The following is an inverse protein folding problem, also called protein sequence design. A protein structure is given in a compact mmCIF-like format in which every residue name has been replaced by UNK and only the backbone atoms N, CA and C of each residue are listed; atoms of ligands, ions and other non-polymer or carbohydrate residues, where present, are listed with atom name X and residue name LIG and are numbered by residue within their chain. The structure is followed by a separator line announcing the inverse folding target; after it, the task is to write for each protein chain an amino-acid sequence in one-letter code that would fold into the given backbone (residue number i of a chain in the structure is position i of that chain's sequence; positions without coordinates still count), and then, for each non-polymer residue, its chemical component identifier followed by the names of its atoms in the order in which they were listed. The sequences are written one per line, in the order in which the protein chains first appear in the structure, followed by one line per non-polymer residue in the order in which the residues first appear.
data_IF_505159587710
#
_entry.id   IF_505159587710
#
_cell.length_a   1.000
_cell.length_b   1.000
_cell.length_c   1.000
_cell.angle_alpha   90.00
_cell.angle_beta   90.00
_cell.angle_gamma   90.00
#
_symmetry.space_group_name_H-M   'P 1'
#
loop_
_entity.id
_entity.type
_entity.pdbx_description
1 polymer ?
#
# COMPACT_ATOMS: atom_id res chain seq x y z
N UNK A 1 -24.59 17.92 7.32
CA UNK A 1 -23.25 17.99 6.93
C UNK A 1 -22.26 16.79 7.64
N UNK A 2 -22.33 15.74 7.00
CA UNK A 2 -21.23 14.82 7.61
C UNK A 2 -19.85 15.32 7.31
N UNK A 3 -19.07 15.77 8.42
CA UNK A 3 -17.88 15.69 8.03
C UNK A 3 -16.79 14.46 7.48
N UNK A 4 -16.44 14.52 6.77
CA UNK A 4 -15.70 13.62 5.95
C UNK A 4 -14.31 13.73 7.15
N UNK A 5 -13.72 12.87 8.13
CA UNK A 5 -13.02 12.98 9.14
C UNK A 5 -12.05 12.31 8.61
N UNK A 6 -10.54 13.70 7.48
CA UNK A 6 -9.66 12.81 6.92
C UNK A 6 -8.83 12.73 8.34
N UNK A 7 -8.44 11.80 8.89
CA UNK A 7 -7.44 11.48 9.34
C UNK A 7 -6.19 12.12 8.79
N UNK A 8 -5.47 13.44 10.12
CA UNK A 8 -4.24 13.89 9.87
C UNK A 8 -3.17 13.41 9.51
N UNK A 9 -1.99 13.18 8.77
CA UNK A 9 -0.28 12.33 8.89
C UNK A 9 -0.24 12.49 10.23
N UNK A 10 -0.15 13.23 11.13
CA UNK A 10 0.43 12.88 12.30
C UNK A 10 -0.40 12.02 12.92
N UNK A 11 -1.77 11.71 13.09
CA UNK A 11 -2.74 10.14 13.49
C UNK A 11 -2.38 9.05 12.67
N UNK A 12 -2.14 9.43 11.49
CA UNK A 12 -1.58 8.16 10.72
C UNK A 12 -0.21 7.29 10.94
N UNK A 13 0.92 8.46 11.54
CA UNK A 13 2.39 8.36 12.08
C UNK A 13 1.87 7.37 12.83
N UNK A 14 1.31 7.99 14.07
CA UNK A 14 1.25 7.34 15.60
C UNK A 14 0.26 6.03 15.46
N UNK A 15 -0.64 5.81 14.21
CA UNK A 15 -1.77 4.75 14.14
C UNK A 15 -0.41 3.57 13.96
N UNK A 16 0.45 3.89 12.54
CA UNK A 16 1.42 2.92 11.65
C UNK A 16 2.80 2.53 12.77
N UNK A 17 3.05 3.53 14.08
CA UNK A 17 4.34 3.32 14.92
C UNK A 17 3.59 2.22 15.87
N UNK A 18 2.55 2.34 16.21
CA UNK A 18 1.77 0.86 17.08
C UNK A 18 1.53 0.02 16.25
N UNK A 19 1.20 -0.46 15.32
CA UNK A 19 0.78 -1.57 14.30
C UNK A 19 2.17 -2.11 14.31
N UNK A 20 3.52 -1.05 14.17
CA UNK A 20 4.94 -1.84 14.30
C UNK A 20 5.04 -2.86 15.05
N UNK A 21 5.15 -2.35 16.57
CA UNK A 21 5.50 -2.62 17.84
C UNK A 21 5.11 -4.30 18.23
N UNK A 22 3.89 -4.47 17.56
CA UNK A 22 3.27 -5.65 18.18
C UNK A 22 3.40 -6.91 16.82
N UNK A 23 4.03 -6.87 16.13
CA UNK A 23 4.31 -7.95 15.36
C UNK A 23 5.71 -8.14 14.69
N UNK A 24 6.11 -9.64 14.87
CA UNK A 24 7.56 -10.08 15.02
C UNK A 24 7.68 -10.33 13.21
N UNK A 25 6.36 -10.14 12.08
CA UNK A 25 6.41 -10.19 11.01
C UNK A 25 5.29 -9.01 10.15
N UNK A 26 5.56 -8.01 10.79
CA UNK A 26 4.31 -7.08 10.02
C UNK A 26 5.07 -6.57 8.40
N UNK A 27 4.31 -6.81 8.18
CA UNK A 27 4.33 -6.10 6.34
C UNK A 27 3.19 -5.41 5.91
N UNK A 28 3.68 -4.22 5.10
CA UNK A 28 2.89 -3.22 4.89
C UNK A 28 2.46 -2.97 3.32
N UNK A 29 1.28 -3.00 3.23
CA UNK A 29 0.53 -2.46 1.66
C UNK A 29 -0.11 -1.94 1.62
N UNK A 30 0.00 -0.69 0.61
CA UNK A 30 0.01 0.09 0.47
C UNK A 30 -1.64 0.61 -1.18
N UNK A 31 -2.55 0.48 -0.99
CA UNK A 31 -3.57 0.59 -1.96
C UNK A 31 -3.33 2.26 -2.61
N UNK A 32 -3.33 3.01 -4.20
CA UNK A 32 -3.86 4.40 -4.18
C UNK A 32 -4.22 3.99 -5.89
N UNK A 33 -4.61 5.77 -5.56
CA UNK A 33 -5.10 5.53 -7.05
C UNK A 33 -4.55 6.96 -7.93
N UNK A 34 -3.82 6.37 -9.32
CA UNK A 34 -3.67 7.23 -9.82
C UNK A 34 -4.39 8.26 -11.00
N UNK A 35 -5.86 8.02 -11.13
CA UNK A 35 -6.63 9.00 -12.13
C UNK A 35 -7.30 8.08 -12.85
N UNK A 36 -6.61 6.63 -13.33
CA UNK A 36 -6.84 5.93 -14.27
C UNK A 36 -7.10 4.50 -13.99
N UNK A 37 -6.43 4.37 -13.10
CA UNK A 37 -6.57 2.65 -12.26
C UNK A 37 -5.85 3.20 -10.78
N UNK A 38 -6.31 1.56 -10.42
CA UNK A 38 -5.86 1.32 -8.84
C UNK A 38 -4.68 0.83 -8.62
N UNK A 39 -3.75 1.13 -7.87
CA UNK A 39 -2.58 0.44 -7.79
C UNK A 39 -2.35 0.20 -6.54
N UNK A 40 -1.63 -1.15 -6.08
CA UNK A 40 -1.45 -1.52 -5.00
C UNK A 40 -0.25 -2.08 -5.06
N UNK A 41 0.50 -1.57 -3.59
CA UNK A 41 1.85 -1.92 -3.46
C UNK A 41 2.27 -2.59 -2.39
N UNK A 42 2.85 -4.07 -2.55
CA UNK A 42 3.08 -4.71 -0.79
C UNK A 42 4.63 -5.52 -0.50
N UNK A 43 4.90 -5.77 0.07
CA UNK A 43 5.94 -6.22 0.94
C UNK A 43 6.85 -5.01 1.56
N UNK A 44 5.91 -4.33 2.07
CA UNK A 44 6.79 -2.82 2.58
C UNK A 44 6.95 -3.43 4.04
N UNK A 45 8.17 -2.72 4.55
CA UNK A 45 8.58 -3.07 5.98
C UNK A 45 8.71 -1.43 6.57
N UNK A 46 9.36 -0.32 6.22
CA UNK A 46 9.44 0.76 6.42
C UNK A 46 8.43 1.28 5.90
N UNK A 47 7.79 2.57 6.57
CA UNK A 47 6.76 3.28 6.21
C UNK A 47 7.45 4.68 6.45
N UNK A 48 7.59 5.63 5.82
CA UNK A 48 7.79 6.97 6.62
C UNK A 48 6.95 8.04 5.42
N UNK A 49 6.51 9.26 6.61
CA UNK A 49 5.45 10.20 6.41
C UNK A 49 6.34 11.65 6.04
N UNK A 50 6.39 11.78 4.86
CA UNK A 50 7.00 13.12 4.55
C UNK A 50 5.89 13.99 3.82
N UNK A 51 5.96 15.35 4.12
CA UNK A 51 4.87 16.80 4.05
C UNK A 51 4.32 15.97 2.77
N UNK A 52 2.72 15.60 2.49
CA UNK A 52 2.32 15.07 1.36
C UNK A 52 2.49 13.96 0.99
N UNK A 53 3.31 13.10 1.30
CA UNK A 53 3.77 11.80 1.10
C UNK A 53 4.06 10.66 1.60
N UNK A 54 4.02 9.42 1.38
CA UNK A 54 4.21 8.62 2.24
C UNK A 54 5.61 7.63 1.13
N UNK A 55 6.53 7.41 1.65
CA UNK A 55 7.48 6.49 1.13
C UNK A 55 7.80 5.15 1.95
N UNK A 56 7.14 4.28 1.20
CA UNK A 56 7.67 3.43 1.46
C UNK A 56 8.66 2.07 1.26
N UNK A 57 9.63 0.93 1.58
CA UNK A 57 10.47 0.59 1.62
C UNK A 57 10.37 -0.85 1.72
N UNK A 58 10.91 -1.79 0.74
CA UNK A 58 10.74 -3.10 1.12
C UNK A 58 12.05 -3.93 2.69
N UNK A 59 11.85 -4.90 2.64
CA UNK A 59 13.09 -5.50 3.55
C UNK A 59 14.15 -5.65 2.56
N UNK A 60 15.22 -5.04 3.51
CA UNK A 60 16.66 -5.36 2.95
C UNK A 60 16.83 -6.56 2.22
N UNK A 61 17.35 -6.14 1.01
CA UNK A 61 17.68 -7.28 0.22
C UNK A 61 16.12 -7.67 -1.03
N UNK A 62 15.30 -7.34 -0.57
CA UNK A 62 14.08 -7.78 -0.99
C UNK A 62 13.94 -6.40 -1.90
N UNK A 63 12.66 -6.78 -2.99
CA UNK A 63 11.73 -5.46 -3.71
C UNK A 63 10.30 -5.31 -2.81
N UNK A 64 9.64 -4.29 -3.49
CA UNK A 64 8.45 -3.97 -3.29
C UNK A 64 7.76 -4.72 -4.42
N UNK A 65 6.15 -5.19 -4.65
CA UNK A 65 5.71 -5.98 -5.67
C UNK A 65 4.72 -5.01 -5.79
N UNK A 66 4.73 -3.70 -6.83
CA UNK A 66 3.52 -2.89 -7.51
C UNK A 66 2.73 -3.64 -8.42
N UNK A 67 1.08 -4.18 -8.13
CA UNK A 67 0.23 -4.33 -9.38
C UNK A 67 -0.53 -3.28 -9.94
N UNK A 68 -0.89 -3.27 -10.59
CA UNK A 68 -1.71 -2.40 -11.23
C UNK A 68 -2.70 -2.81 -12.10
N UNK A 69 -4.20 -2.46 -11.52
CA UNK A 69 -5.50 -3.22 -11.83
C UNK A 69 -6.44 -2.42 -12.65
N UNK A 70 -6.64 -3.01 -13.44
CA UNK A 70 -7.89 -2.50 -14.39
C UNK A 70 -9.20 -3.36 -14.61
N UNK A 71 -10.53 -2.88 -14.49
CA UNK A 71 -11.57 -3.34 -14.72
C UNK A 71 -11.35 -4.42 -13.64
N UNK A 72 -10.90 -4.91 -12.66
CA UNK A 72 -10.94 -5.80 -11.47
C UNK A 72 -9.58 -6.74 -11.72
N UNK A 73 -9.32 -6.55 -12.64
CA UNK A 73 -8.10 -7.55 -12.90
C UNK A 73 -6.59 -6.73 -12.87
N UNK A 74 -5.48 -7.70 -12.59
CA UNK A 74 -4.10 -7.34 -12.45
C UNK A 74 -3.64 -7.20 -14.40
N UNK A 75 -3.26 -6.17 -14.43
CA UNK A 75 -3.23 -5.92 -16.26
C UNK A 75 -1.10 -5.62 -16.30
N UNK A 76 -0.64 -5.53 -15.15
CA UNK A 76 0.75 -5.11 -14.89
C UNK A 76 1.04 -5.50 -13.24
N UNK A 77 2.41 -6.14 -13.64
CA UNK A 77 3.10 -6.19 -12.09
C UNK A 77 4.64 -6.09 -12.42
N UNK A 78 4.68 -4.93 -11.16
CA UNK A 78 6.26 -4.33 -11.21
C UNK A 78 7.22 -4.92 -10.02
N UNK A 79 8.37 -4.71 -9.64
CA UNK A 79 9.27 -4.83 -9.00
C UNK A 79 10.03 -3.42 -8.49
N UNK A 80 9.92 -3.36 -7.45
CA UNK A 80 10.26 -1.72 -7.21
C UNK A 80 11.19 -1.98 -5.94
N UNK A 81 12.28 -1.06 -5.72
CA UNK A 81 13.14 -0.60 -4.56
C UNK A 81 12.93 0.06 -3.47
N UNK A 82 11.72 0.87 -4.12
CA UNK A 82 11.03 2.27 -3.32
C UNK A 82 9.86 2.56 -4.04
N UNK A 83 9.25 3.52 -2.90
CA UNK A 83 8.19 4.04 -3.78
C UNK A 83 7.49 5.18 -3.12
N UNK A 84 7.07 6.27 -3.50
CA UNK A 84 6.17 7.23 -3.10
C UNK A 84 5.35 7.66 -3.43
N UNK A 85 4.25 7.82 -2.42
CA UNK A 85 2.75 8.12 -3.12
C UNK A 85 2.06 9.32 -2.44
N UNK A 86 1.91 10.30 -3.24
CA UNK A 86 1.00 11.46 -2.35
C UNK A 86 -0.33 10.96 -1.48
N UNK A 87 -0.28 11.46 -0.58
CA UNK A 87 -1.46 11.53 0.59
C UNK A 87 -2.64 11.62 -0.13
N UNK A 88 -2.59 12.83 -0.79
CA UNK A 88 -4.06 12.56 -1.82
C UNK A 88 -4.64 11.77 -2.41
N UNK A 89 -3.71 10.54 -3.02
CA UNK A 89 -3.75 9.58 -3.71
C UNK A 89 -4.29 8.63 -3.03
N UNK A 90 -3.86 8.21 -1.77
CA UNK A 90 -4.08 7.33 -1.25
C UNK A 90 -5.15 6.78 -0.77
N UNK A 91 -6.00 5.23 -1.09
CA UNK A 91 -6.86 4.81 -0.81
C UNK A 91 -7.05 3.71 0.91
N UNK A 92 -6.08 3.37 0.62
CA UNK A 92 -6.09 2.40 2.49
C UNK A 92 -4.10 2.19 2.24
N UNK A 93 -4.24 2.21 3.86
CA UNK A 93 -2.98 0.75 4.10
C UNK A 93 -3.31 0.24 4.79
N UNK A 94 -2.76 -0.97 4.94
CA UNK A 94 -2.98 -2.25 5.27
C UNK A 94 -1.85 -2.81 5.67
N UNK A 95 -2.11 -3.49 7.13
CA UNK A 95 -1.08 -4.65 7.67
C UNK A 95 -1.40 -5.77 7.48
N UNK A 96 0.24 -6.99 7.26
CA UNK A 96 -0.47 -7.99 6.80
C UNK A 96 -1.29 -7.97 5.56
N UNK A 97 -1.26 -7.40 4.50
CA UNK A 97 -1.74 -7.40 3.46
C UNK A 97 -1.73 -8.89 2.81
N UNK A 98 -3.16 -9.94 3.04
CA UNK A 98 -3.35 -11.05 2.34
C UNK A 98 -3.95 -10.84 1.02
N UNK A 99 -3.17 -10.83 -0.25
CA UNK A 99 -3.48 -10.94 -1.32
C UNK A 99 -4.19 -12.15 -1.82
N UNK A 100 -6.19 -11.90 -1.56
CA UNK A 100 -6.84 -12.83 -2.10
C UNK A 100 -6.82 -13.10 -3.55
N UNK A 101 -6.24 -13.93 -4.21
CA UNK A 101 -6.38 -14.34 -5.67
C UNK A 101 -7.83 -14.61 -5.90
N UNK A 102 -8.54 -14.16 -6.84
CA UNK A 102 -9.42 -15.26 -7.86
C UNK A 102 -8.77 -15.88 -8.04
N UNK A 103 -8.74 -17.62 -7.70
CA UNK A 103 -7.32 -18.49 -8.24
C UNK A 103 -8.39 -18.70 -10.00
N UNK A 104 -7.01 -18.94 -10.74
CA UNK A 104 -7.42 -18.80 -12.33
C UNK A 104 -8.46 -19.27 -12.52
N UNK A 105 -9.34 -18.30 -13.57
CA UNK A 105 -10.31 -18.91 -14.50
C UNK A 105 -9.30 -19.93 -15.34
N UNK A 106 -9.76 -20.95 -15.05
CA UNK A 106 -9.37 -21.96 -15.71
C UNK A 106 -10.34 -22.10 -17.10
N UNK A 107 -9.81 -21.50 -18.16
CA UNK A 107 -10.95 -21.43 -19.54
C UNK A 107 -9.51 -21.36 -20.23
N UNK A 108 -8.62 -22.69 -20.42
CA UNK A 108 -8.44 -23.15 -21.86
C UNK A 108 -9.57 -23.81 -22.57
#
# INVERSE_FOLDING_TARGET
MINDAKMTTRELQSFMDTLQTETDIFTIGIEFFCGECCKKVTNGQFIFFIPGFILLLPPVGQFLMLRVFSDGKIVEVQKLRSIQVAIDKLCAIEGNPIQVWPACDNKL
#
